data_IF_490651429432
#
_entry.id   IF_490651429432
#
_cell.length_a   1.000
_cell.length_b   1.000
_cell.length_c   1.000
_cell.angle_alpha   90.00
_cell.angle_beta   90.00
_cell.angle_gamma   90.00
#
_symmetry.space_group_name_H-M   'P 1'
#
loop_
_entity.id
_entity.type
_entity.pdbx_description
1 polymer ?
#
# COMPACT_ATOMS: atom_id res chain seq x y z
N UNK A 1 18.99 -10.92 -20.87
CA UNK A 1 18.30 -9.53 -19.95
C UNK A 1 19.35 -9.41 -18.92
N UNK A 2 19.82 -8.50 -18.33
CA UNK A 2 20.51 -9.37 -16.63
C UNK A 2 19.38 -9.42 -15.64
N UNK A 3 19.82 -9.90 -14.36
CA UNK A 3 18.64 -9.99 -13.26
C UNK A 3 18.30 -8.94 -13.05
N UNK A 4 18.94 -7.99 -12.71
CA UNK A 4 18.57 -6.39 -12.30
C UNK A 4 17.66 -5.68 -13.01
N UNK A 5 17.71 -5.92 -14.54
CA UNK A 5 16.70 -5.88 -15.02
C UNK A 5 15.27 -6.37 -15.24
N UNK A 6 15.61 -6.80 -14.59
CA UNK A 6 14.15 -8.34 -14.26
C UNK A 6 13.81 -7.59 -13.43
N UNK A 7 14.34 -7.63 -12.06
CA UNK A 7 13.90 -7.12 -11.13
C UNK A 7 13.52 -5.40 -11.03
N UNK A 8 14.12 -4.88 -11.45
CA UNK A 8 13.24 -2.95 -12.28
C UNK A 8 12.30 -3.63 -12.63
N UNK A 9 11.85 -4.37 -13.75
CA UNK A 9 10.82 -4.83 -14.43
C UNK A 9 9.63 -5.14 -13.23
N UNK A 10 9.53 -6.19 -12.51
CA UNK A 10 8.64 -6.36 -11.25
C UNK A 10 8.44 -5.21 -10.32
N UNK A 11 9.48 -4.71 -10.45
CA UNK A 11 9.20 -3.23 -9.15
C UNK A 11 7.93 -2.34 -9.77
N UNK A 12 8.28 -2.32 -10.94
CA UNK A 12 7.51 -1.11 -12.15
C UNK A 12 6.18 -2.24 -12.15
N UNK A 13 5.91 -3.30 -12.17
CA UNK A 13 4.85 -3.81 -12.54
C UNK A 13 4.27 -3.53 -11.08
N UNK A 14 4.75 -4.33 -9.83
CA UNK A 14 4.30 -3.85 -8.48
C UNK A 14 3.63 -2.06 -8.71
N UNK A 15 4.39 -1.50 -8.81
CA UNK A 15 4.03 -0.04 -8.94
C UNK A 15 3.10 0.71 -9.32
N UNK A 16 2.83 0.42 -10.71
CA UNK A 16 1.56 -0.02 -11.38
C UNK A 16 0.29 -0.27 -10.67
N UNK A 17 0.44 -1.75 -10.62
CA UNK A 17 -0.93 -2.35 -10.16
C UNK A 17 -1.10 -1.17 -8.61
N UNK A 18 -0.02 -1.32 -7.71
CA UNK A 18 -0.32 -0.33 -6.33
C UNK A 18 -0.89 1.07 -6.62
N UNK A 19 -0.49 2.04 -7.92
CA UNK A 19 -0.97 2.96 -8.42
C UNK A 19 -2.47 3.16 -8.72
N UNK A 20 -3.03 2.06 -9.36
CA UNK A 20 -4.12 1.68 -10.50
C UNK A 20 -5.13 1.14 -9.13
N UNK A 21 -4.61 0.53 -8.04
CA UNK A 21 -5.36 0.22 -6.69
C UNK A 21 -6.25 1.20 -6.18
N UNK A 22 -4.75 2.33 -6.20
CA UNK A 22 -5.11 3.39 -5.13
C UNK A 22 -5.98 4.27 -5.65
N UNK A 23 -6.12 4.17 -6.61
CA UNK A 23 -6.95 5.39 -7.80
C UNK A 23 -8.39 4.84 -7.91
N UNK A 24 -8.08 3.25 -7.64
CA UNK A 24 -9.84 2.80 -7.60
C UNK A 24 -10.69 3.13 -6.54
N UNK A 25 -9.86 2.40 -5.57
CA UNK A 25 -10.70 2.55 -3.67
C UNK A 25 -10.69 4.11 -3.72
N UNK A 26 -9.62 4.96 -3.94
CA UNK A 26 -9.85 6.63 -3.44
C UNK A 26 -11.19 7.07 -4.47
N UNK A 27 -11.22 6.36 -5.59
CA UNK A 27 -12.51 7.33 -6.11
C UNK A 27 -13.82 6.12 -6.50
N UNK A 28 -13.97 5.04 -5.40
CA UNK A 28 -15.19 4.51 -5.22
C UNK A 28 -15.86 4.98 -3.58
N UNK A 29 -14.62 5.29 -2.66
CA UNK A 29 -15.20 5.57 -1.31
C UNK A 29 -13.30 6.16 -0.75
N UNK A 30 -13.53 7.77 -1.04
CA UNK A 30 -12.58 8.33 -0.67
C UNK A 30 -11.97 8.23 0.91
N UNK A 31 -12.84 8.34 1.77
CA UNK A 31 -12.77 7.73 3.52
C UNK A 31 -12.15 6.30 3.45
N UNK A 32 -13.01 5.82 3.25
CA UNK A 32 -12.55 3.96 3.68
C UNK A 32 -10.99 3.50 2.49
N UNK A 33 -11.02 4.43 1.21
CA UNK A 33 -9.87 4.21 0.15
C UNK A 33 -8.71 4.87 1.17
N UNK A 34 -8.60 6.22 1.72
CA UNK A 34 -7.83 6.49 2.46
C UNK A 34 -7.66 5.90 3.75
N UNK A 35 -8.55 5.62 4.69
CA UNK A 35 -8.19 4.27 6.12
C UNK A 35 -7.46 2.88 5.33
N UNK A 36 -7.99 2.48 4.60
CA UNK A 36 -6.99 1.63 3.77
C UNK A 36 -5.91 1.44 3.50
N UNK A 37 -4.99 2.47 2.91
CA UNK A 37 -4.22 2.36 2.19
C UNK A 37 -3.01 3.37 3.44
N UNK A 38 -3.83 4.07 4.32
CA UNK A 38 -3.09 4.63 5.47
C UNK A 38 -2.26 5.92 4.64
N UNK A 39 -3.00 6.80 4.04
CA UNK A 39 -2.58 7.86 3.64
C UNK A 39 -3.23 8.98 4.17
N UNK A 40 -2.86 10.29 4.02
CA UNK A 40 -3.36 11.70 4.10
C UNK A 40 -4.52 11.78 2.67
N UNK A 41 -5.44 13.24 2.96
CA UNK A 41 -6.30 13.56 2.57
C UNK A 41 -5.33 14.28 1.25
N UNK A 42 -4.43 14.99 1.31
CA UNK A 42 -3.59 15.47 0.42
C UNK A 42 -2.94 14.22 -0.72
N UNK A 43 -2.30 13.38 0.13
CA UNK A 43 -1.87 12.44 -1.47
C UNK A 43 -2.67 11.67 -1.68
N UNK A 44 -4.09 11.50 -0.79
CA UNK A 44 -4.93 10.99 -1.75
C UNK A 44 -5.66 11.69 -3.04
N UNK A 45 -5.91 12.96 -3.11
CA UNK A 45 -5.90 14.25 -4.01
C UNK A 45 -5.06 14.01 -5.08
N UNK A 46 -3.96 14.15 -4.71
CA UNK A 46 -2.40 14.05 -5.55
C UNK A 46 -2.99 12.30 -6.65
N UNK A 47 -3.29 11.76 -5.66
CA UNK A 47 -3.43 10.03 -6.50
C UNK A 47 -4.45 9.95 -7.18
N UNK A 48 -5.31 10.24 -6.85
CA UNK A 48 -6.90 10.89 -7.89
C UNK A 48 -6.83 11.62 -9.06
N UNK A 49 -6.00 12.69 -8.70
CA UNK A 49 -5.81 13.38 -9.92
C UNK A 49 -4.60 12.89 -11.35
N UNK A 50 -3.68 12.23 -10.81
CA UNK A 50 -2.78 11.52 -11.39
C UNK A 50 -2.80 10.89 -13.10
N UNK A 51 -2.94 11.59 -13.95
CA UNK A 51 -3.19 10.79 -15.24
C UNK A 51 -2.69 9.27 -15.75
N UNK A 52 -3.16 8.69 -16.30
CA UNK A 52 -2.28 7.36 -16.63
C UNK A 52 -1.06 7.30 -16.97
N UNK A 53 -0.82 8.71 -18.36
CA UNK A 53 0.66 9.23 -18.47
C UNK A 53 1.74 9.25 -17.13
N UNK A 54 1.04 9.73 -16.04
CA UNK A 54 1.76 10.16 -14.91
C UNK A 54 1.91 8.94 -14.32
N UNK A 55 0.68 8.04 -14.00
CA UNK A 55 0.96 6.44 -13.31
C UNK A 55 1.98 5.72 -13.73
N UNK A 56 1.77 5.88 -15.74
CA UNK A 56 2.98 4.97 -15.71
C UNK A 56 4.18 5.30 -15.49
N UNK A 57 4.38 6.78 -15.86
CA UNK A 57 5.75 7.33 -15.44
C UNK A 57 6.39 6.80 -13.97
N UNK A 58 5.59 7.45 -12.94
CA UNK A 58 5.65 7.00 -11.76
C UNK A 58 6.19 5.76 -11.23
N UNK A 59 5.14 4.45 -12.32
CA UNK A 59 5.66 3.29 -12.04
C UNK A 59 6.69 2.76 -12.17
N UNK A 60 7.00 3.70 -13.39
CA UNK A 60 9.03 3.34 -13.82
C UNK A 60 9.83 3.74 -13.21
N UNK A 61 9.82 4.13 -12.09
CA UNK A 61 10.59 4.40 -10.67
C UNK A 61 11.99 2.98 -10.53
N UNK A 62 12.65 2.95 -10.04
CA UNK A 62 13.37 2.16 -9.75
C UNK A 62 13.33 1.43 -7.80
N UNK A 63 12.01 2.74 -7.25
CA UNK A 63 12.41 2.40 -5.95
C UNK A 63 10.22 1.99 -6.05
N UNK A 64 10.56 1.06 -4.87
CA UNK A 64 9.34 0.89 -4.62
C UNK A 64 8.41 1.93 -3.93
N UNK A 65 7.07 2.09 -4.74
CA UNK A 65 6.45 3.34 -4.11
C UNK A 65 5.44 2.77 -2.83
N UNK A 66 5.35 1.50 -2.50
CA UNK A 66 4.46 0.99 -1.81
C UNK A 66 5.37 0.32 -0.82
N UNK A 67 5.14 0.66 0.89
CA UNK A 67 5.47 0.41 2.06
C UNK A 67 4.96 -1.04 2.45
N UNK A 68 5.42 -1.63 3.30
CA UNK A 68 4.86 -2.90 3.88
C UNK A 68 4.42 -2.07 5.53
N UNK A 69 3.39 -1.92 5.68
CA UNK A 69 2.47 -1.15 6.78
C UNK A 69 3.04 -1.99 7.98
N UNK A 70 3.07 -3.15 8.31
CA UNK A 70 3.53 -3.93 9.60
C UNK A 70 5.15 -3.78 9.62
N UNK A 71 4.97 -2.85 10.25
CA UNK A 71 7.03 -2.66 11.07
C UNK A 71 6.76 -3.44 12.12
N UNK A 72 5.75 -3.85 12.85
CA UNK A 72 6.30 -4.68 13.78
C UNK A 72 6.53 -6.17 13.56
N UNK A 73 7.92 -6.71 14.06
CA UNK A 73 8.13 -7.94 13.79
C UNK A 73 6.70 -9.22 14.84
N UNK A 74 6.49 -8.47 15.71
CA UNK A 74 6.01 -9.65 16.64
C UNK A 74 4.64 -9.53 16.35
N UNK A 75 3.95 -8.63 15.85
CA UNK A 75 2.47 -8.51 15.20
C UNK A 75 2.84 -9.44 13.72
N UNK A 76 3.57 -9.27 12.65
CA UNK A 76 3.85 -10.05 11.74
C UNK A 76 3.67 -11.36 12.48
N UNK A 77 4.73 -11.88 12.96
CA UNK A 77 4.85 -13.32 13.52
C UNK A 77 3.67 -14.26 14.18
N UNK A 78 2.92 -12.81 14.96
CA UNK A 78 1.41 -13.71 15.41
C UNK A 78 0.58 -13.83 14.54
N UNK A 79 0.64 -12.92 13.40
CA UNK A 79 -0.55 -13.11 12.03
C UNK A 79 -0.20 -14.60 11.31
N UNK A 80 1.38 -14.64 11.32
CA UNK A 80 1.29 -15.72 10.23
C UNK A 80 1.72 -17.19 11.24
N UNK A 81 2.05 -17.12 12.40
CA UNK A 81 1.00 -18.05 13.45
C UNK A 81 -0.53 -19.07 13.13
N UNK A 82 -0.40 -19.79 12.89
CA UNK A 82 -1.76 -20.82 11.97
C UNK A 82 -2.42 -21.21 13.48
N UNK A 83 -2.05 -21.23 14.69
CA UNK A 83 -2.81 -21.39 16.30
C UNK A 83 -3.88 -20.55 16.51
N UNK A 84 -4.36 -19.04 15.80
CA UNK A 84 -5.16 -18.43 16.52
C UNK A 84 -5.81 -18.85 15.34
N UNK A 85 -7.64 -18.62 15.90
CA UNK A 85 -8.88 -18.56 15.13
C UNK A 85 -8.67 -17.09 14.33
N UNK A 86 -8.58 -17.34 13.03
CA UNK A 86 -8.20 -16.72 11.92
C UNK A 86 -9.15 -15.71 11.82
N UNK A 87 -10.69 -15.20 12.41
CA UNK A 87 -11.47 -14.27 12.60
C UNK A 87 -10.58 -13.23 13.59
N UNK A 88 -10.43 -13.59 15.11
CA UNK A 88 -9.63 -12.62 15.87
C UNK A 88 -8.55 -12.37 15.13
N UNK A 89 -7.41 -12.80 14.47
CA UNK A 89 -6.11 -12.40 14.28
C UNK A 89 -6.79 -10.95 12.61
N UNK A 90 -7.62 -11.47 12.31
CA UNK A 90 -8.02 -10.46 11.25
C UNK A 90 -8.60 -9.08 12.23
N UNK A 91 -9.77 -9.03 12.99
CA UNK A 91 -10.07 -8.35 13.92
C UNK A 91 -8.95 -7.26 14.54
N UNK A 92 -7.99 -8.13 14.64
CA UNK A 92 -6.87 -7.42 15.90
C UNK A 92 -5.95 -6.71 14.86
N UNK A 93 -5.73 -7.41 13.88
CA UNK A 93 -4.90 -6.56 12.40
C UNK A 93 -6.02 -5.80 12.10
N UNK A 94 -6.91 -5.58 11.94
CA UNK A 94 -8.05 -4.15 11.73
C UNK A 94 -8.09 -2.87 12.81
N UNK A 95 -7.44 -2.93 13.68
CA UNK A 95 -7.94 -2.51 15.06
C UNK A 95 -6.26 -1.39 14.96
N UNK A 96 -5.58 -2.80 15.26
CA UNK A 96 -3.87 -2.14 15.10
C UNK A 96 -3.59 -1.29 13.81
N UNK A 97 -4.28 -1.17 12.20
CA UNK A 97 -3.84 -0.90 11.33
C UNK A 97 -4.54 0.34 11.11
N UNK A 98 -5.58 0.73 12.27
CA UNK A 98 -6.65 1.82 12.61
C UNK A 98 -5.95 2.58 13.37
N UNK A 99 -5.29 1.93 14.48
CA UNK A 99 -4.61 3.30 15.50
C UNK A 99 -2.81 3.20 15.02
N UNK A 100 -2.14 2.84 14.18
CA UNK A 100 -1.05 3.71 13.47
C UNK A 100 -1.45 4.97 12.81
N UNK A 101 -0.40 5.83 13.12
CA UNK A 101 -0.53 7.52 12.47
C UNK A 101 -0.65 7.25 11.05
N UNK A 102 -1.30 8.25 10.03
CA UNK A 102 -1.11 8.23 9.00
C UNK A 102 -0.08 8.60 8.54
N UNK A 103 0.59 8.16 7.52
CA UNK A 103 1.70 8.81 7.12
C UNK A 103 2.14 9.97 7.28
N UNK A 104 2.89 10.92 7.80
CA UNK A 104 3.14 12.19 7.73
C UNK A 104 4.05 12.61 7.12
N UNK A 105 3.95 13.42 5.77
CA UNK A 105 4.92 13.90 5.28
C UNK A 105 6.26 14.58 5.65
N UNK A 106 6.74 14.25 5.95
CA UNK A 106 8.45 15.44 6.76
C UNK A 106 9.13 15.32 5.24
#
# INVERSE_FOLDING_TARGET
MSATSEMLAEINEVNLSYLLLAQRLLREDKAMGMFRMGISEELADVLVNLTLAQTVKLAASNQMLCRFRFDDHSLLSSLADKGRSSAVAHAHSAILMAGQPVESFR
#
